data_IF_121142795583
#
_entry.id   IF_121142795583
#
_cell.length_a   1.000
_cell.length_b   1.000
_cell.length_c   1.000
_cell.angle_alpha   90.00
_cell.angle_beta   90.00
_cell.angle_gamma   90.00
#
_symmetry.space_group_name_H-M   'P 1'
#
loop_
_entity.id
_entity.type
_entity.pdbx_description
1 polymer ?
#
# COMPACT_ATOMS: atom_id res chain seq x y z
N UNK A 1 11.00 2.03 -10.35
CA UNK A 1 10.29 1.49 -9.44
C UNK A 1 10.61 1.95 -8.27
N UNK A 2 9.35 1.99 -7.01
CA UNK A 2 9.67 2.62 -6.03
C UNK A 2 9.82 1.61 -4.54
N UNK A 3 11.21 2.19 -4.34
CA UNK A 3 11.78 1.17 -3.32
C UNK A 3 10.26 1.79 -1.86
N UNK A 4 10.85 0.25 -0.83
CA UNK A 4 9.79 0.88 0.22
C UNK A 4 10.46 2.50 0.91
N UNK A 5 11.87 2.63 1.21
CA UNK A 5 12.54 4.14 1.29
C UNK A 5 11.61 5.20 0.57
N UNK A 6 11.22 4.91 -0.71
CA UNK A 6 10.87 6.03 -1.74
C UNK A 6 9.15 6.14 -0.68
N UNK A 7 8.42 4.97 -0.51
CA UNK A 7 7.54 5.03 0.02
C UNK A 7 7.32 6.17 1.36
N UNK A 8 8.39 5.86 2.22
CA UNK A 8 8.20 6.30 3.40
C UNK A 8 8.74 7.78 3.34
N UNK A 9 9.35 8.33 2.64
CA UNK A 9 10.36 9.44 1.70
C UNK A 9 8.69 10.04 1.72
N UNK A 10 8.01 9.80 0.86
CA UNK A 10 6.50 10.22 0.19
C UNK A 10 5.91 10.24 1.63
N UNK A 11 5.51 9.38 2.22
CA UNK A 11 4.03 9.02 3.08
C UNK A 11 4.61 10.19 3.98
N UNK A 12 6.02 10.29 4.71
CA UNK A 12 5.98 11.59 5.74
C UNK A 12 5.81 12.67 4.86
N UNK A 13 6.26 12.99 3.86
CA UNK A 13 5.71 14.28 3.17
C UNK A 13 4.08 14.49 3.42
N UNK A 14 3.03 13.78 3.04
CA UNK A 14 1.83 14.13 2.78
C UNK A 14 1.20 14.08 3.88
N UNK A 15 1.67 13.41 5.73
CA UNK A 15 1.49 13.84 6.22
C UNK A 15 1.94 14.42 7.72
N UNK A 16 2.89 15.41 6.88
CA UNK A 16 3.81 15.97 7.93
C UNK A 16 4.01 15.78 9.07
N UNK A 17 4.68 14.30 9.25
CA UNK A 17 4.77 13.27 10.18
C UNK A 17 6.13 12.19 9.36
N UNK A 18 6.90 12.20 10.94
CA UNK A 18 8.58 11.66 10.76
C UNK A 18 8.17 10.29 10.99
N UNK A 19 8.10 9.37 9.38
CA UNK A 19 8.50 8.05 9.28
C UNK A 19 9.45 7.26 9.10
N UNK A 20 10.23 6.66 9.56
CA UNK A 20 11.32 6.07 9.35
C UNK A 20 11.10 4.74 9.30
N UNK A 21 12.10 4.13 8.07
CA UNK A 21 11.99 2.76 7.90
C UNK A 21 12.80 2.04 8.70
N UNK A 22 11.98 1.21 10.13
CA UNK A 22 12.56 0.90 11.06
C UNK A 22 13.58 -0.15 10.48
N UNK A 23 15.16 -0.08 11.10
CA UNK A 23 16.16 -1.16 10.81
C UNK A 23 15.76 -2.12 11.57
N UNK A 24 15.18 -3.15 10.74
CA UNK A 24 15.36 -4.74 11.63
C UNK A 24 15.80 -5.74 10.68
N UNK A 25 16.58 -6.40 11.79
CA UNK A 25 17.23 -7.90 11.42
C UNK A 25 16.37 -8.70 10.30
N UNK A 26 15.29 -8.64 10.81
CA UNK A 26 13.62 -9.10 10.15
C UNK A 26 13.29 -8.96 9.44
N UNK A 27 13.30 -7.92 7.97
CA UNK A 27 13.06 -7.61 7.14
C UNK A 27 11.94 -6.68 7.72
N UNK A 28 10.83 -6.28 6.98
CA UNK A 28 9.62 -5.02 7.36
C UNK A 28 8.28 -5.48 7.48
N UNK A 29 7.45 -5.23 8.42
CA UNK A 29 6.53 -5.20 8.14
C UNK A 29 5.66 -3.87 9.03
N UNK A 30 4.96 -2.59 8.85
CA UNK A 30 4.35 -1.72 9.03
C UNK A 30 2.80 -1.80 8.54
N UNK A 31 1.44 -1.25 9.81
CA UNK A 31 0.50 -1.31 9.06
C UNK A 31 0.07 0.73 9.51
N UNK A 32 -0.76 1.12 8.02
CA UNK A 32 -0.96 2.33 8.40
C UNK A 32 -2.48 2.53 8.37
N UNK A 33 -3.19 3.58 8.46
CA UNK A 33 -4.73 3.81 8.45
C UNK A 33 -4.75 4.58 6.63
N UNK A 34 -5.73 4.12 5.93
CA UNK A 34 -6.36 4.76 5.01
C UNK A 34 -7.18 5.76 5.33
N UNK A 35 -6.58 7.15 4.38
CA UNK A 35 -7.42 8.73 4.29
C UNK A 35 -7.14 9.01 3.02
N UNK A 36 -8.67 10.02 2.90
CA UNK A 36 -8.92 9.72 1.22
C UNK A 36 -7.45 11.06 0.91
N UNK A 37 -6.72 11.76 1.44
CA UNK A 37 -5.62 12.45 1.08
C UNK A 37 -4.20 11.67 0.83
N UNK A 38 -4.29 10.28 1.30
CA UNK A 38 -3.11 9.82 1.35
C UNK A 38 -2.81 8.90 -0.23
N UNK A 39 -3.74 8.93 -1.12
CA UNK A 39 -3.54 8.07 -2.38
C UNK A 39 -3.42 8.60 -3.90
N UNK A 40 -2.02 9.49 -3.59
CA UNK A 40 -0.99 9.24 -5.01
C UNK A 40 -0.30 8.51 -4.65
N UNK A 41 -0.54 7.23 -5.10
CA UNK A 41 0.29 5.99 -5.08
C UNK A 41 0.75 6.03 -6.56
N UNK A 42 2.10 6.10 -6.15
CA UNK A 42 2.58 6.45 -8.02
C UNK A 42 2.39 4.62 -8.81
N UNK A 43 2.00 5.16 -10.14
CA UNK A 43 1.84 3.50 -11.07
C UNK A 43 2.69 3.18 -11.31
N UNK A 44 3.56 2.31 -10.17
CA UNK A 44 5.17 1.94 -10.37
C UNK A 44 5.41 0.80 -9.74
N UNK A 45 6.18 -0.07 -10.30
CA UNK A 45 6.61 -1.54 -9.48
C UNK A 45 6.96 -1.29 -7.99
N UNK A 46 7.18 -2.08 -7.29
CA UNK A 46 7.33 -2.05 -5.63
C UNK A 46 8.68 -3.05 -5.34
N UNK A 47 9.62 -2.86 -4.67
CA UNK A 47 10.33 -3.69 -4.00
C UNK A 47 9.55 -4.54 -2.58
N UNK A 48 8.90 -3.48 -2.35
CA UNK A 48 7.50 -4.63 -1.05
C UNK A 48 6.41 -4.47 -1.75
N UNK A 49 5.75 -5.37 -0.83
CA UNK A 49 4.37 -5.92 -0.50
C UNK A 49 3.51 -5.15 -0.33
N UNK A 50 2.14 -5.13 -0.64
CA UNK A 50 1.14 -4.19 -0.15
C UNK A 50 -0.30 -5.27 0.04
N UNK A 51 -1.14 -5.18 1.25
CA UNK A 51 -2.37 -5.93 1.40
C UNK A 51 -3.13 -4.63 1.89
N UNK A 52 -4.02 -4.24 1.99
CA UNK A 52 -5.19 -3.01 1.77
C UNK A 52 -6.50 -3.55 2.34
N UNK A 53 -6.85 -3.47 3.48
CA UNK A 53 -8.29 -3.44 4.31
C UNK A 53 -8.90 -2.17 3.55
N UNK A 54 -9.89 -2.71 2.56
CA UNK A 54 -10.65 -1.15 1.84
C UNK A 54 -12.24 -1.03 2.98
N UNK A 55 -12.22 -0.26 3.35
CA UNK A 55 -13.81 -0.42 3.86
C UNK A 55 -14.60 0.50 2.68
N UNK A 56 -14.33 1.88 1.92
CA UNK A 56 -14.97 2.75 1.31
C UNK A 56 -14.94 1.86 -0.11
N UNK A 57 -15.70 3.34 -0.92
CA UNK A 57 -15.72 2.45 -2.53
C UNK A 57 -14.77 2.90 -3.07
N UNK A 58 -14.84 2.43 -4.40
CA UNK A 58 -13.94 2.94 -5.26
C UNK A 58 -13.60 1.92 -6.51
N UNK A 59 -12.16 2.33 -7.38
CA UNK A 59 -12.26 1.99 -8.48
C UNK A 59 -10.98 1.49 -8.15
N UNK A 60 -10.12 -0.12 -8.60
CA UNK A 60 -8.88 -1.00 -8.71
C UNK A 60 -8.66 -0.64 -10.20
N UNK A 61 -7.78 0.19 -10.96
CA UNK A 61 -7.11 -0.16 -11.91
C UNK A 61 -6.06 -0.64 -12.21
N UNK A 62 -5.52 -1.85 -12.74
CA UNK A 62 -5.00 -2.80 -13.64
C UNK A 62 -4.53 -2.66 -14.09
N UNK A 63 -2.91 -2.67 -15.32
CA UNK A 63 -3.35 -2.55 -16.84
C UNK A 63 -3.91 -1.79 -17.72
N UNK A 64 -5.10 -2.96 -18.63
CA UNK A 64 -6.12 -2.12 -19.45
C UNK A 64 -7.54 -2.96 -18.66
N UNK A 65 -7.51 -2.94 -17.64
CA UNK A 65 -8.71 -3.84 -16.71
C UNK A 65 -9.01 -2.80 -15.40
N UNK A 66 -10.24 -2.45 -14.71
CA UNK A 66 -10.47 -2.26 -13.42
C UNK A 66 -11.71 -3.05 -12.50
N UNK A 67 -11.07 -3.00 -11.56
CA UNK A 67 -12.05 -3.63 -10.88
C UNK A 67 -12.99 -2.49 -9.93
N UNK A 68 -14.18 -2.73 -9.79
CA UNK A 68 -15.36 -2.04 -8.99
C UNK A 68 -15.04 -2.26 -7.50
N UNK A 69 -14.72 -1.62 -6.22
CA UNK A 69 -15.05 -2.58 -4.93
C UNK A 69 -16.04 -1.03 -4.40
N UNK A 70 -17.39 -2.04 -4.32
CA UNK A 70 -18.56 -1.13 -3.48
C UNK A 70 -18.96 -1.92 -2.58
N UNK A 71 -17.86 -2.48 -1.34
CA UNK A 71 -18.51 -3.16 -0.22
C UNK A 71 -16.99 -3.17 0.36
N UNK A 72 -16.80 -3.48 1.76
CA UNK A 72 -15.45 -3.93 2.33
C UNK A 72 -14.77 -5.56 1.15
N UNK A 73 -13.95 -4.62 1.45
CA UNK A 73 -12.52 -5.78 0.46
C UNK A 73 -11.00 -5.68 0.98
N UNK A 74 -10.60 -6.92 0.95
CA UNK A 74 -9.25 -7.03 1.02
C UNK A 74 -8.48 -7.07 -0.19
N UNK A 75 -7.73 -6.23 -0.25
CA UNK A 75 -6.91 -6.37 -1.68
C UNK A 75 -5.20 -6.79 -1.49
N UNK A 76 -4.92 -7.35 -2.08
CA UNK A 76 -3.57 -8.32 -2.44
C UNK A 76 -2.83 -7.85 -3.73
N UNK A 77 -1.79 -6.96 -3.57
CA UNK A 77 -0.86 -6.41 -4.25
C UNK A 77 0.22 -6.75 -4.97
N UNK A 78 0.30 -7.49 -6.26
CA UNK A 78 1.29 -8.00 -6.74
C UNK A 78 2.39 -6.78 -6.52
N UNK A 79 3.90 -6.87 -6.17
CA UNK A 79 4.76 -6.09 -6.49
C UNK A 79 5.04 -5.35 -8.29
N UNK A 80 5.06 -6.43 -8.97
CA UNK A 80 5.24 -6.30 -10.11
C UNK A 80 4.26 -5.74 -11.05
N UNK A 81 2.72 -6.11 -10.75
CA UNK A 81 2.10 -5.07 -11.76
C UNK A 81 1.10 -4.03 -11.06
N UNK A 82 2.11 -2.85 -11.49
CA UNK A 82 1.12 -1.32 -11.77
C UNK A 82 -0.08 -0.96 -11.54
N UNK A 83 -0.41 -0.67 -10.21
CA UNK A 83 -1.99 -0.48 -10.32
C UNK A 83 -2.37 0.93 -9.74
N UNK A 84 -3.55 1.09 -9.82
CA UNK A 84 -4.10 2.90 -8.94
C UNK A 84 -4.99 2.25 -8.45
N UNK A 85 -5.45 3.31 -7.38
CA UNK A 85 -6.75 3.51 -6.64
C UNK A 85 -7.62 4.64 -7.14
N UNK A 86 -8.70 4.55 -7.78
CA UNK A 86 -9.40 5.75 -7.92
C UNK A 86 -10.91 5.72 -6.78
N UNK A 87 -10.52 7.06 -6.15
CA UNK A 87 -11.66 7.37 -5.34
C UNK A 87 -12.65 7.33 -5.73
N UNK A 88 -14.33 6.84 -5.36
CA UNK A 88 -15.70 7.46 -5.97
C UNK A 88 -16.13 7.88 -4.74
N UNK A 89 -15.94 8.04 -3.26
CA UNK A 89 -16.64 7.91 -2.19
C UNK A 89 -15.20 9.28 -1.43
N UNK A 90 -15.71 10.03 -0.59
CA UNK A 90 -14.78 10.98 0.29
C UNK A 90 -14.69 10.06 1.54
N UNK A 91 -15.22 8.84 2.27
CA UNK A 91 -15.12 7.87 3.20
C UNK A 91 -14.22 6.95 2.89
N UNK A 92 -13.16 6.84 2.65
CA UNK A 92 -11.92 5.61 2.12
C UNK A 92 -11.23 5.02 3.15
N UNK A 93 -12.44 5.02 4.44
CA UNK A 93 -11.71 4.14 5.84
C UNK A 93 -10.76 2.46 5.30
N UNK A 94 -10.09 2.52 6.56
CA UNK A 94 -9.50 1.30 6.09
C UNK A 94 -7.98 0.94 6.71
N UNK A 95 -7.38 0.09 6.65
CA UNK A 95 -5.71 -0.15 7.00
C UNK A 95 -5.07 -0.60 5.69
N UNK A 96 -3.63 -0.55 5.55
CA UNK A 96 -2.93 -1.37 4.65
C UNK A 96 -1.62 -0.98 5.82
N UNK A 97 -1.22 -2.57 5.22
CA UNK A 97 0.14 -2.97 5.78
C UNK A 97 1.23 -3.40 4.59
N UNK A 98 2.35 -2.47 4.80
CA UNK A 98 3.26 -2.95 3.96
C UNK A 98 4.40 -4.00 4.37
N UNK A 99 5.23 -4.95 4.07
CA UNK A 99 5.84 -5.79 4.45
C UNK A 99 7.22 -6.24 3.19
N UNK A 100 8.40 -6.37 3.53
CA UNK A 100 9.18 -7.45 2.71
C UNK A 100 9.18 -8.45 2.22
N UNK A 101 9.93 -9.17 1.74
CA UNK A 101 10.03 -10.61 1.23
C UNK A 101 11.20 -11.05 2.55
N UNK A 102 11.93 -10.63 3.43
CA UNK A 102 12.43 -10.93 3.89
C UNK A 102 12.02 -11.24 5.31
N UNK A 103 10.38 -10.48 5.72
CA UNK A 103 9.77 -10.64 6.80
C UNK A 103 8.82 -12.16 6.32
N UNK A 104 8.26 -12.64 5.60
CA UNK A 104 7.74 -13.79 5.05
C UNK A 104 8.45 -15.15 5.36
N UNK A 105 9.54 -15.04 4.85
CA UNK A 105 10.35 -16.19 4.69
C UNK A 105 10.91 -16.65 5.99
N UNK A 106 10.81 -16.50 7.43
CA UNK A 106 11.72 -16.39 8.37
C UNK A 106 10.89 -18.10 8.86
N UNK A 107 10.45 -18.42 8.45
CA UNK A 107 9.56 -19.26 8.72
C UNK A 107 9.98 -20.91 8.25
N UNK A 108 11.03 -20.17 7.31
CA UNK A 108 11.98 -21.29 6.27
C UNK A 108 13.16 -21.29 7.00
N UNK A 109 13.52 -21.51 8.29
CA UNK A 109 15.07 -21.56 8.64
C UNK A 109 14.96 -22.55 10.06
#
# INVERSE_FOLDING_TARGET
METIHDFYRRFSLTRDSDYSVPSTSFGHFNVFQRDACSFLTPYSRRDYYKISLVLGTGELHYANRWIRVDRPALLFSNPMVPYAWEINSPEQAGWFCLFTEEFVNQESR
#
